data_IF_830292004594
#
_entry.id   IF_830292004594
#
_cell.length_a   1.000
_cell.length_b   1.000
_cell.length_c   1.000
_cell.angle_alpha   90.00
_cell.angle_beta   90.00
_cell.angle_gamma   90.00
#
_symmetry.space_group_name_H-M   'P 1'
#
loop_
_entity.id
_entity.type
_entity.pdbx_description
1 polymer ?
#
# COMPACT_ATOMS: atom_id res chain seq x y z
N UNK A 1 -33.56 -6.04 22.45
CA UNK A 1 -31.75 -5.52 23.38
C UNK A 1 -31.01 -5.85 22.03
N UNK A 2 -30.81 -5.01 20.83
CA UNK A 2 -30.11 -5.42 19.42
C UNK A 2 -28.18 -5.31 20.22
N UNK A 3 -27.73 -6.80 19.52
CA UNK A 3 -26.06 -6.55 19.76
C UNK A 3 -25.35 -6.30 19.05
N UNK A 4 -24.88 -5.27 19.33
CA UNK A 4 -23.92 -4.28 18.71
C UNK A 4 -22.74 -5.17 18.62
N UNK A 5 -22.03 -5.64 17.71
CA UNK A 5 -20.86 -6.70 17.10
C UNK A 5 -19.55 -5.36 17.73
N UNK A 6 -18.97 -5.75 18.93
CA UNK A 6 -17.53 -5.61 19.32
C UNK A 6 -16.73 -6.73 19.20
N UNK A 7 -15.72 -6.34 18.59
CA UNK A 7 -14.08 -7.13 18.27
C UNK A 7 -13.62 -6.27 18.96
N UNK A 8 -12.54 -6.61 20.04
CA UNK A 8 -11.68 -6.42 21.04
C UNK A 8 -11.85 -5.41 21.55
N UNK A 9 -12.99 -4.84 22.13
CA UNK A 9 -13.59 -3.75 22.91
C UNK A 9 -13.58 -2.62 22.25
N UNK A 10 -13.78 -2.86 20.94
CA UNK A 10 -13.95 -1.62 19.73
C UNK A 10 -15.39 -2.10 19.09
N UNK A 11 -16.11 -0.41 18.79
CA UNK A 11 -17.02 -0.67 18.16
C UNK A 11 -16.59 -1.49 16.24
N UNK A 12 -16.69 -2.70 16.09
CA UNK A 12 -16.66 -2.41 14.89
C UNK A 12 -17.54 -1.13 13.82
N UNK A 13 -16.48 -1.15 13.05
CA UNK A 13 -16.59 -0.41 11.93
C UNK A 13 -16.45 1.22 12.47
N UNK A 14 -16.07 1.67 13.47
CA UNK A 14 -15.56 3.08 14.11
C UNK A 14 -13.86 3.25 13.64
N UNK A 15 -13.30 2.10 13.58
CA UNK A 15 -11.55 2.20 13.62
C UNK A 15 -10.77 3.29 12.22
N UNK A 16 -11.38 2.94 11.09
CA UNK A 16 -11.01 3.62 10.46
C UNK A 16 -11.11 5.16 9.70
N UNK A 17 -11.92 6.00 10.71
CA UNK A 17 -12.22 7.51 10.78
C UNK A 17 -11.00 8.76 10.55
N UNK A 18 -10.11 7.89 11.25
CA UNK A 18 -8.57 8.90 10.75
C UNK A 18 -7.52 7.37 10.37
N UNK A 19 -8.19 7.14 9.00
CA UNK A 19 -6.86 6.23 8.35
C UNK A 19 -6.42 7.50 7.50
N UNK A 20 -5.09 7.80 8.12
CA UNK A 20 -3.62 8.52 7.08
C UNK A 20 -4.00 9.89 6.54
N UNK A 21 -3.10 10.51 5.96
CA UNK A 21 -3.11 11.65 5.31
C UNK A 21 -3.59 11.14 3.92
N UNK A 22 -4.91 11.71 3.45
CA UNK A 22 -5.95 11.26 1.78
C UNK A 22 -4.44 11.94 0.89
N UNK A 23 -3.64 12.84 0.45
CA UNK A 23 -2.78 13.46 -0.16
C UNK A 23 -1.83 12.37 -0.10
N UNK A 24 -1.25 11.57 0.46
CA UNK A 24 -0.12 11.09 1.10
C UNK A 24 -0.66 9.78 0.23
N UNK A 25 -1.69 9.54 0.58
CA UNK A 25 -2.20 7.94 -0.12
C UNK A 25 -2.37 8.13 -1.61
N UNK A 26 -2.66 9.16 -2.08
CA UNK A 26 -3.08 9.67 -3.05
C UNK A 26 -1.55 10.02 -4.41
N UNK A 27 -0.69 10.34 -3.67
CA UNK A 27 0.72 10.25 -4.33
C UNK A 27 1.29 8.77 -3.77
N UNK A 28 1.53 8.11 -3.01
CA UNK A 28 1.67 6.73 -3.33
C UNK A 28 1.04 5.74 -4.06
N UNK A 29 -0.17 6.06 -4.78
CA UNK A 29 -0.80 5.85 -5.71
C UNK A 29 -0.55 6.46 -7.21
N UNK A 30 0.00 7.36 -6.89
CA UNK A 30 0.62 8.42 -8.02
C UNK A 30 1.99 7.51 -8.56
N UNK A 31 2.76 7.80 -7.63
CA UNK A 31 4.01 6.63 -7.87
C UNK A 31 4.18 5.43 -7.99
N UNK A 32 3.51 4.55 -7.83
CA UNK A 32 2.94 3.38 -8.33
C UNK A 32 2.48 3.28 -9.53
N UNK A 33 1.62 3.89 -10.19
CA UNK A 33 0.95 4.25 -11.77
C UNK A 33 2.81 4.03 -12.79
N UNK A 34 3.54 5.43 -11.82
CA UNK A 34 4.70 5.36 -12.58
C UNK A 34 5.45 4.18 -12.02
N UNK A 35 5.57 3.90 -11.14
CA UNK A 35 6.71 2.62 -10.88
C UNK A 35 5.98 1.23 -11.93
N UNK A 36 5.40 1.24 -11.86
CA UNK A 36 4.74 0.07 -12.97
C UNK A 36 4.78 0.38 -14.14
N UNK A 37 5.10 1.46 -14.92
CA UNK A 37 5.16 2.16 -16.06
C UNK A 37 6.58 1.84 -16.65
N UNK A 38 8.01 2.67 -15.82
CA UNK A 38 8.78 2.76 -16.05
C UNK A 38 9.69 1.64 -15.34
N UNK A 39 9.60 0.80 -13.85
CA UNK A 39 10.49 -0.59 -13.36
C UNK A 39 9.68 -1.47 -13.59
N UNK A 40 10.30 -2.48 -14.72
CA UNK A 40 10.18 -3.63 -14.81
C UNK A 40 9.90 -4.62 -13.95
N UNK A 41 10.73 -4.69 -12.64
CA UNK A 41 10.65 -4.96 -10.98
C UNK A 41 8.97 -4.99 -10.80
N UNK A 42 8.73 -3.98 -10.91
CA UNK A 42 7.30 -3.72 -10.01
C UNK A 42 6.28 -4.01 -10.76
N UNK A 43 6.27 -3.95 -12.34
CA UNK A 43 5.44 -4.21 -13.50
C UNK A 43 5.30 -5.97 -13.06
N UNK A 44 6.33 -6.63 -13.18
CA UNK A 44 6.15 -8.15 -12.97
C UNK A 44 5.19 -8.30 -11.73
N UNK A 45 5.43 -7.68 -10.18
CA UNK A 45 5.08 -7.99 -9.16
C UNK A 45 3.43 -7.61 -9.29
N UNK A 46 2.90 -6.58 -9.98
CA UNK A 46 2.07 -5.72 -10.45
C UNK A 46 1.09 -6.76 -11.18
N UNK A 47 1.76 -7.32 -12.22
CA UNK A 47 0.98 -8.18 -13.10
C UNK A 47 0.39 -9.59 -12.50
N UNK A 48 1.69 -10.06 -12.00
CA UNK A 48 1.27 -11.39 -10.96
C UNK A 48 -0.01 -10.98 -10.12
N UNK A 49 -0.37 -9.80 -9.90
CA UNK A 49 -0.89 -9.91 -8.38
C UNK A 49 -2.40 -8.99 -9.18
N UNK A 50 -2.45 -8.65 -10.64
CA UNK A 50 -3.56 -8.83 -11.36
C UNK A 50 -4.22 -9.93 -11.86
N UNK A 51 -3.50 -10.94 -12.15
CA UNK A 51 -3.93 -12.24 -12.81
C UNK A 51 -4.66 -12.77 -11.69
N UNK A 52 -4.80 -12.45 -10.19
CA UNK A 52 -5.15 -12.83 -9.01
C UNK A 52 -6.47 -12.39 -8.57
N UNK A 53 -6.77 -10.64 -8.64
CA UNK A 53 -7.36 -9.71 -8.31
C UNK A 53 -7.33 -8.78 -9.00
N UNK A 54 -8.51 -7.67 -8.83
CA UNK A 54 -8.84 -6.95 -9.34
C UNK A 54 -7.30 -5.81 -9.75
N UNK A 55 -7.33 -4.83 -10.76
CA UNK A 55 -6.19 -4.34 -11.02
C UNK A 55 -5.91 -2.70 -10.02
N UNK A 56 -7.02 -2.19 -9.40
CA UNK A 56 -7.10 -1.41 -8.42
C UNK A 56 -6.39 -1.54 -7.02
N UNK A 57 -6.65 -3.45 -6.74
CA UNK A 57 -6.13 -4.16 -5.43
C UNK A 57 -4.68 -3.79 -5.75
N UNK A 58 -4.35 -4.64 -7.01
CA UNK A 58 -2.88 -4.26 -7.33
C UNK A 58 -1.94 -3.17 -7.61
N UNK A 59 -2.37 -2.16 -7.70
CA UNK A 59 -1.72 -0.61 -7.52
C UNK A 59 -1.98 -0.38 -5.90
N UNK A 60 -2.93 -0.33 -5.71
CA UNK A 60 -3.09 0.03 -3.78
C UNK A 60 -1.89 -1.22 -3.44
N UNK A 61 -1.58 -2.28 -3.38
CA UNK A 61 -0.48 -3.08 -3.39
C UNK A 61 0.82 -2.73 -3.27
N UNK A 62 1.35 -2.54 -4.94
CA UNK A 62 2.14 -1.97 -4.90
C UNK A 62 2.69 -0.56 -4.17
N UNK A 63 1.74 0.22 -4.29
CA UNK A 63 1.88 1.65 -3.38
C UNK A 63 1.99 1.76 -2.00
N UNK A 64 1.13 0.71 -1.49
CA UNK A 64 1.48 0.24 -0.06
C UNK A 64 2.74 -0.41 -0.26
N UNK A 65 3.72 -1.05 -0.86
CA UNK A 65 4.89 -1.48 -0.96
C UNK A 65 6.16 -0.76 -0.87
N UNK A 66 5.85 0.67 -1.86
CA UNK A 66 6.46 1.62 -1.66
C UNK A 66 6.62 2.79 -0.31
N UNK A 67 5.16 2.61 0.05
CA UNK A 67 5.06 3.32 1.27
C UNK A 67 6.10 2.81 2.24
N UNK A 68 6.03 1.53 2.41
CA UNK A 68 6.85 0.81 3.35
C UNK A 68 8.66 1.18 3.49
N UNK A 69 9.08 0.91 1.77
CA UNK A 69 9.82 1.35 1.41
C UNK A 69 10.43 2.85 1.33
N UNK A 70 9.61 3.71 1.45
CA UNK A 70 10.21 4.97 2.27
C UNK A 70 10.24 5.07 3.78
N UNK A 71 9.67 5.00 3.86
CA UNK A 71 9.25 4.64 5.98
C UNK A 71 10.82 4.03 6.31
N UNK A 72 11.26 3.00 5.55
CA UNK A 72 12.99 2.40 5.81
C UNK A 72 13.72 3.45 5.16
N UNK A 73 13.61 3.55 4.52
CA UNK A 73 14.66 4.53 3.67
C UNK A 73 14.73 5.76 4.82
N UNK A 74 13.62 6.63 4.66
CA UNK A 74 13.78 7.97 6.33
C UNK A 74 14.14 7.39 7.72
N UNK A 75 13.53 6.02 8.12
CA UNK A 75 13.77 5.88 9.08
C UNK A 75 15.27 5.61 9.67
N UNK A 76 16.16 4.64 8.58
CA UNK A 76 17.27 4.23 8.65
C UNK A 76 18.49 4.80 7.82
N UNK A 77 17.93 5.84 6.86
CA UNK A 77 18.63 7.06 6.37
C UNK A 77 19.39 6.00 5.77
N UNK A 78 18.91 5.12 4.73
CA UNK A 78 19.68 4.07 3.94
C UNK A 78 18.96 4.99 2.22
N UNK A 79 20.30 4.23 1.76
CA UNK A 79 19.71 4.42 0.22
C UNK A 79 18.38 3.74 -0.29
N UNK A 80 17.38 4.27 -1.11
CA UNK A 80 16.40 3.42 -1.63
C UNK A 80 16.75 1.99 -3.10
N UNK A 81 16.36 1.13 -2.40
CA UNK A 81 16.75 -0.06 -3.01
C UNK A 81 15.57 -0.90 -3.42
N UNK A 82 15.01 -0.92 -5.10
CA UNK A 82 14.18 -1.41 -5.59
C UNK A 82 13.85 -3.16 -5.16
N UNK A 83 14.73 -3.92 -5.54
CA UNK A 83 15.29 -5.04 -5.29
C UNK A 83 14.22 -5.67 -3.75
N UNK A 84 14.88 -4.73 -3.15
CA UNK A 84 14.77 -5.20 -1.67
C UNK A 84 13.08 -4.58 -1.43
N UNK A 85 12.92 -3.94 -2.13
CA UNK A 85 11.39 -3.11 -1.57
C UNK A 85 10.03 -3.93 -2.92
N UNK A 86 10.57 -4.67 -3.20
CA UNK A 86 9.93 -5.53 -5.11
C UNK A 86 10.05 -7.33 -4.20
N UNK A 87 11.56 -7.68 -3.75
CA UNK A 87 11.31 -8.63 -3.13
C UNK A 87 9.80 -9.85 -3.14
#
# INVERSE_FOLDING_TARGET
MSSEPRSNGKKKGSGNVKNGHQYLAWAFVEAANFAVRYEPAVKRVYQRKCARTMPVVAIKAVAHKLARACDHVMRDQVPFDVQRAFA
#
